data_IF_616225542874
#
_entry.id   IF_616225542874
#
_cell.length_a   1.000
_cell.length_b   1.000
_cell.length_c   1.000
_cell.angle_alpha   90.00
_cell.angle_beta   90.00
_cell.angle_gamma   90.00
#
_symmetry.space_group_name_H-M   'P 1'
#
loop_
_entity.id
_entity.type
_entity.pdbx_description
1 polymer ?
#
# COMPACT_ATOMS: atom_id res chain seq x y z
N UNK A 1 -32.71 2.27 6.68
CA UNK A 1 -32.47 1.39 7.71
C UNK A 1 -32.99 1.66 8.77
N UNK A 2 -34.15 1.04 9.39
CA UNK A 2 -34.87 1.32 10.71
C UNK A 2 -33.89 1.42 12.04
N UNK A 3 -34.33 2.25 12.61
CA UNK A 3 -33.29 2.86 13.85
C UNK A 3 -33.05 1.65 14.59
N UNK A 4 -33.59 0.36 14.50
CA UNK A 4 -32.93 -0.51 15.11
C UNK A 4 -32.26 -1.82 14.52
N UNK A 5 -31.90 -1.34 13.13
CA UNK A 5 -31.17 -2.23 12.74
C UNK A 5 -29.73 -1.56 12.53
N UNK A 6 -29.53 0.12 12.80
CA UNK A 6 -28.45 0.52 13.36
C UNK A 6 -28.15 0.38 14.78
N UNK A 7 -28.57 0.22 15.50
CA UNK A 7 -28.77 -0.21 16.47
C UNK A 7 -28.16 -1.22 16.89
N UNK A 8 -28.44 -2.60 16.04
CA UNK A 8 -27.65 -3.80 15.89
C UNK A 8 -26.40 -3.81 15.22
N UNK A 9 -26.13 -2.86 13.89
CA UNK A 9 -25.25 -2.89 13.57
C UNK A 9 -23.68 -2.00 14.51
N UNK A 10 -23.94 -1.27 15.65
CA UNK A 10 -23.21 -0.89 16.55
C UNK A 10 -23.08 -1.50 17.18
N UNK A 11 -24.10 -2.46 18.01
CA UNK A 11 -23.50 -3.68 18.80
C UNK A 11 -22.44 -4.46 18.08
N UNK A 12 -22.71 -4.68 16.92
CA UNK A 12 -22.05 -5.83 16.05
C UNK A 12 -20.51 -5.08 16.06
N UNK A 13 -20.46 -4.21 15.59
CA UNK A 13 -19.05 -3.01 15.42
C UNK A 13 -18.39 -3.42 16.85
N UNK A 14 -19.35 -2.71 17.90
CA UNK A 14 -18.37 -2.98 19.13
C UNK A 14 -17.89 -4.40 19.58
N UNK A 15 -18.62 -5.35 19.26
CA UNK A 15 -18.24 -6.76 19.64
C UNK A 15 -17.30 -7.31 18.72
N UNK A 16 -17.13 -6.73 17.63
CA UNK A 16 -16.12 -7.02 16.51
C UNK A 16 -14.62 -6.42 17.05
N UNK A 17 -14.77 -5.15 17.62
CA UNK A 17 -13.64 -4.42 17.92
C UNK A 17 -13.05 -4.94 19.85
N UNK A 18 -13.92 -5.48 20.47
CA UNK A 18 -13.48 -6.43 21.65
C UNK A 18 -13.13 -7.73 21.14
N UNK A 19 -13.23 -8.22 19.96
CA UNK A 19 -12.66 -9.62 19.59
C UNK A 19 -11.47 -8.70 18.78
N UNK A 20 -11.03 -8.24 18.28
CA UNK A 20 -10.28 -7.66 17.71
C UNK A 20 -8.83 -7.46 18.93
N UNK A 21 -9.01 -6.88 19.80
CA UNK A 21 -8.50 -6.41 20.45
C UNK A 21 -8.19 -7.76 21.80
N UNK A 22 -8.84 -8.35 21.53
CA UNK A 22 -9.05 -10.10 21.63
C UNK A 22 -6.72 -10.43 21.30
N UNK A 23 -7.47 -10.41 20.44
CA UNK A 23 -6.51 -11.38 18.63
C UNK A 23 -5.22 -10.20 19.32
N UNK A 24 -4.86 -9.24 20.46
CA UNK A 24 -4.28 -8.48 20.18
C UNK A 24 -3.93 -7.77 19.31
N UNK A 25 -4.77 -7.38 18.37
CA UNK A 25 -5.00 -5.91 17.06
C UNK A 25 -4.91 -4.79 18.20
N UNK A 26 -4.08 -3.71 17.16
CA UNK A 26 -4.18 -2.43 18.00
C UNK A 26 -4.90 -1.44 16.94
N UNK A 27 -6.36 -1.66 16.45
CA UNK A 27 -6.27 -0.41 15.24
C UNK A 27 -6.80 0.77 15.62
N UNK A 28 -6.38 1.64 14.77
CA UNK A 28 -6.59 3.08 15.46
C UNK A 28 -8.29 3.50 15.63
N UNK A 29 -8.69 4.20 16.66
CA UNK A 29 -10.33 4.66 16.69
C UNK A 29 -10.76 4.63 15.42
N UNK A 30 -11.93 4.27 15.06
CA UNK A 30 -12.28 4.24 13.55
C UNK A 30 -13.72 4.67 13.56
N UNK A 31 -13.84 5.71 13.05
CA UNK A 31 -15.63 6.87 12.69
C UNK A 31 -15.96 6.02 11.50
N UNK A 32 -16.75 5.30 11.81
CA UNK A 32 -17.90 4.64 10.96
C UNK A 32 -19.10 5.76 10.13
N UNK A 33 -18.78 5.58 9.02
CA UNK A 33 -20.07 6.32 8.56
C UNK A 33 -20.64 5.96 6.89
N UNK A 34 -22.39 5.64 6.87
CA UNK A 34 -23.15 5.56 5.85
C UNK A 34 -22.99 6.56 4.80
N UNK A 35 -22.84 5.80 4.23
CA UNK A 35 -22.95 6.82 2.73
C UNK A 35 -23.55 6.19 1.69
N UNK A 36 -23.85 6.93 0.66
CA UNK A 36 -24.57 6.16 -0.33
C UNK A 36 -23.80 6.05 -1.87
N UNK A 37 -23.95 5.10 -2.60
CA UNK A 37 -22.67 4.45 -3.40
C UNK A 37 -22.11 5.59 -4.40
N UNK A 38 -22.76 6.68 -4.46
CA UNK A 38 -22.08 7.61 -5.58
C UNK A 38 -21.11 8.37 -4.71
N UNK A 39 -21.18 8.64 -3.18
CA UNK A 39 -20.47 9.17 -2.61
C UNK A 39 -19.29 8.72 -2.09
N UNK A 40 -19.19 6.78 -2.35
CA UNK A 40 -18.05 5.98 -2.12
C UNK A 40 -17.27 6.03 -3.40
N UNK A 41 -17.78 5.64 -4.31
CA UNK A 41 -17.43 5.84 -5.92
C UNK A 41 -16.37 6.91 -6.01
N UNK A 42 -17.13 8.31 -5.64
CA UNK A 42 -16.41 9.63 -5.43
C UNK A 42 -14.81 9.69 -4.62
N UNK A 43 -15.18 9.48 -3.58
CA UNK A 43 -13.97 8.91 -2.49
C UNK A 43 -13.25 7.87 -3.30
N UNK A 44 -13.76 6.84 -3.99
CA UNK A 44 -12.24 5.80 -4.43
C UNK A 44 -12.19 6.52 -6.09
N UNK A 45 -11.92 7.60 -6.46
CA UNK A 45 -11.63 7.97 -7.52
C UNK A 45 -10.84 9.22 -7.14
N UNK A 46 -11.28 9.51 -6.75
CA UNK A 46 -10.10 11.13 -5.47
C UNK A 46 -9.52 10.92 -4.33
N UNK A 47 -9.81 9.38 -4.01
CA UNK A 47 -8.54 8.98 -3.34
C UNK A 47 -8.97 9.39 -1.82
N UNK A 48 -9.16 11.22 -1.89
CA UNK A 48 -9.49 11.84 -0.18
C UNK A 48 -10.53 12.46 -0.20
N UNK A 49 -11.24 12.74 0.81
CA UNK A 49 -12.37 13.60 0.51
C UNK A 49 -11.84 15.00 0.65
N UNK A 50 -12.46 16.60 -0.18
CA UNK A 50 -11.93 17.49 -0.10
C UNK A 50 -10.97 17.50 -1.11
N UNK A 51 -10.41 16.56 -1.77
CA UNK A 51 -9.40 16.75 -3.05
C UNK A 51 -9.46 17.75 -3.99
N UNK A 52 -8.31 18.36 -4.35
CA UNK A 52 -8.98 19.32 -5.44
C UNK A 52 -9.75 19.09 -7.04
N UNK A 53 -10.19 19.79 -7.57
CA UNK A 53 -11.22 19.05 -8.85
C UNK A 53 -9.73 18.73 -9.75
N UNK A 54 -10.01 17.79 -10.50
CA UNK A 54 -9.48 17.92 -11.72
C UNK A 54 -10.38 16.44 -12.60
N UNK A 55 -10.24 16.63 -14.38
CA UNK A 55 -10.77 15.69 -15.12
C UNK A 55 -10.53 14.28 -14.82
N UNK A 56 -8.67 13.92 -14.85
CA UNK A 56 -8.79 12.75 -14.54
C UNK A 56 -9.63 12.23 -13.10
N UNK A 57 -9.79 12.39 -12.21
CA UNK A 57 -10.68 12.77 -10.69
C UNK A 57 -12.39 12.05 -11.57
N UNK A 58 -12.92 12.85 -12.19
CA UNK A 58 -14.10 12.77 -13.13
C UNK A 58 -14.30 11.78 -13.92
N UNK A 59 -13.06 11.51 -14.61
CA UNK A 59 -13.35 9.97 -15.41
C UNK A 59 -13.46 8.67 -15.06
N UNK A 60 -12.29 8.93 -14.05
CA UNK A 60 -12.09 7.57 -12.83
C UNK A 60 -13.60 7.32 -12.47
N UNK A 61 -14.24 8.31 -11.45
CA UNK A 61 -15.10 8.34 -10.94
C UNK A 61 -16.39 7.68 -12.27
N UNK A 62 -16.62 8.34 -13.21
CA UNK A 62 -17.54 7.95 -14.12
C UNK A 62 -17.58 6.06 -14.58
N UNK A 63 -15.75 6.08 -14.67
CA UNK A 63 -15.58 4.57 -14.98
C UNK A 63 -16.24 3.59 -13.95
N UNK A 64 -15.83 4.11 -12.91
CA UNK A 64 -16.02 3.29 -11.64
C UNK A 64 -17.34 2.85 -11.21
N UNK A 65 -18.47 3.93 -11.52
CA UNK A 65 -19.73 4.12 -10.92
C UNK A 65 -20.55 3.03 -12.12
N UNK A 66 -19.68 3.14 -13.68
CA UNK A 66 -20.37 2.35 -14.80
C UNK A 66 -20.64 1.13 -14.26
N UNK A 67 -19.19 0.60 -13.86
CA UNK A 67 -19.02 -0.99 -13.56
C UNK A 67 -19.95 -1.29 -12.79
N UNK A 68 -20.05 -0.24 -11.40
CA UNK A 68 -21.02 -0.66 -10.41
C UNK A 68 -22.47 -0.81 -11.09
N UNK A 69 -22.83 0.05 -11.68
CA UNK A 69 -24.04 0.00 -12.19
C UNK A 69 -24.31 -0.97 -13.03
N UNK A 70 -23.32 -2.01 -13.91
CA UNK A 70 -23.32 -2.80 -14.63
C UNK A 70 -23.06 -4.15 -13.91
N UNK A 71 -23.24 -3.96 -12.25
CA UNK A 71 -23.16 -5.23 -11.50
C UNK A 71 -21.48 -5.95 -11.77
N UNK A 72 -20.44 -5.25 -12.42
CA UNK A 72 -19.03 -6.02 -12.72
C UNK A 72 -17.96 -5.76 -11.47
N UNK A 73 -18.11 -4.45 -10.57
CA UNK A 73 -17.27 -4.36 -9.76
C UNK A 73 -17.82 -3.55 -8.33
N UNK A 74 -17.52 -3.77 -7.24
CA UNK A 74 -18.67 -3.16 -6.28
C UNK A 74 -17.46 -3.23 -5.16
N UNK A 75 -17.03 -1.55 -4.69
CA UNK A 75 -16.45 -1.49 -3.80
C UNK A 75 -16.85 -2.01 -2.11
N UNK A 76 -16.40 -2.77 -0.98
CA UNK A 76 -17.29 -2.73 0.00
C UNK A 76 -16.95 -1.47 1.11
N UNK A 77 -15.25 -1.31 1.03
CA UNK A 77 -15.11 -0.21 1.99
C UNK A 77 -13.98 0.65 1.10
N UNK A 78 -14.56 1.94 2.03
CA UNK A 78 -13.05 3.10 1.84
C UNK A 78 -12.69 3.18 3.08
N UNK A 79 -11.39 3.23 3.74
CA UNK A 79 -10.74 3.53 4.72
C UNK A 79 -9.56 4.65 4.68
N UNK A 80 -9.65 5.65 5.15
CA UNK A 80 -8.96 7.02 5.27
C UNK A 80 -8.00 6.14 6.59
N UNK A 81 -6.44 6.81 6.35
CA UNK A 81 -5.53 6.41 7.41
C UNK A 81 -5.13 7.47 8.43
N UNK A 82 -6.09 8.43 9.30
CA UNK A 82 -6.09 9.12 9.95
C UNK A 82 -5.93 8.86 11.33
N UNK A 83 -6.04 9.44 12.02
CA UNK A 83 -5.98 9.36 13.81
C UNK A 83 -6.97 10.26 14.25
N UNK A 84 -8.15 9.99 14.53
CA UNK A 84 -9.18 8.83 14.24
C UNK A 84 -9.02 8.26 12.79
N UNK A 85 -9.43 7.26 12.83
CA UNK A 85 -9.49 6.91 10.75
C UNK A 85 -11.10 7.09 10.70
N UNK A 86 -11.37 6.67 9.31
CA UNK A 86 -12.95 7.24 9.08
C UNK A 86 -12.50 6.25 7.84
N UNK A 87 -13.94 5.42 8.40
CA UNK A 87 -13.93 4.51 7.60
C UNK A 87 -15.65 3.98 6.88
N UNK A 88 -15.31 4.53 5.55
CA UNK A 88 -17.07 4.78 4.82
C UNK A 88 -17.77 3.05 4.54
N UNK A 89 -18.92 3.12 4.73
CA UNK A 89 -20.15 1.74 4.42
C UNK A 89 -21.05 2.14 3.13
N UNK A 90 -21.26 1.57 2.60
CA UNK A 90 -22.48 1.67 1.70
C UNK A 90 -23.99 1.27 2.42
N UNK A 91 -24.62 1.97 2.37
CA UNK A 91 -26.01 2.10 2.72
C UNK A 91 -26.63 1.11 2.36
N UNK A 92 -26.32 0.89 0.84
CA UNK A 92 -27.50 -0.29 0.18
C UNK A 92 -26.80 -2.04 0.58
N UNK A 93 -25.67 -1.76 1.22
CA UNK A 93 -25.17 -3.45 1.84
C UNK A 93 -26.15 -3.97 2.97
N UNK A 94 -26.36 -4.93 3.09
CA UNK A 94 -27.33 -5.67 4.58
C UNK A 94 -26.10 -5.46 5.54
N UNK A 95 -26.80 -5.61 7.06
CA UNK A 95 -26.36 -5.88 7.98
C UNK A 95 -25.30 -6.54 8.26
N UNK A 96 -24.85 -8.21 7.46
CA UNK A 96 -23.98 -8.76 7.65
C UNK A 96 -22.74 -8.18 7.32
N UNK A 97 -23.11 -7.75 5.69
CA UNK A 97 -22.10 -7.13 4.84
C UNK A 97 -21.46 -6.35 5.48
N UNK A 98 -22.20 -5.21 5.94
CA UNK A 98 -21.13 -3.84 6.96
C UNK A 98 -20.86 -4.42 8.14
N UNK A 99 -21.19 -5.72 9.00
CA UNK A 99 -20.76 -6.27 10.13
C UNK A 99 -18.98 -6.62 9.24
N UNK A 100 -18.88 -7.37 8.54
CA UNK A 100 -18.02 -7.88 7.51
C UNK A 100 -17.11 -7.13 7.55
N UNK A 101 -17.49 -5.85 6.75
CA UNK A 101 -16.92 -4.72 6.24
C UNK A 101 -16.15 -4.18 7.52
N UNK A 102 -16.40 -3.87 8.48
CA UNK A 102 -16.03 -3.29 9.97
C UNK A 102 -15.13 -4.14 10.48
N UNK A 103 -15.29 -5.52 10.16
CA UNK A 103 -14.19 -6.40 10.35
C UNK A 103 -12.85 -6.51 10.13
N UNK A 104 -13.10 -6.09 8.79
CA UNK A 104 -11.98 -6.16 7.32
C UNK A 104 -11.11 -4.81 7.49
N UNK A 105 -12.29 -3.35 8.06
CA UNK A 105 -11.60 -2.06 8.67
C UNK A 105 -10.70 -2.53 9.29
N UNK A 106 -11.11 -2.93 10.57
CA UNK A 106 -10.14 -2.72 12.22
C UNK A 106 -8.55 -4.06 11.54
N UNK A 107 -8.43 -4.88 10.79
CA UNK A 107 -7.37 -5.13 10.00
C UNK A 107 -6.93 -4.09 9.60
N UNK A 108 -7.27 -3.77 8.67
CA UNK A 108 -6.80 -2.13 7.91
C UNK A 108 -6.25 -1.38 8.97
N UNK A 109 -6.72 -1.18 9.70
CA UNK A 109 -6.76 0.38 10.53
C UNK A 109 -5.40 -0.09 11.34
N UNK A 110 -5.56 -1.64 11.78
CA UNK A 110 -4.73 -1.85 12.54
C UNK A 110 -3.14 -2.30 11.53
N UNK A 111 -3.16 -2.76 10.59
CA UNK A 111 -1.47 -2.35 9.90
C UNK A 111 -1.47 -1.46 9.51
N UNK A 112 -2.40 -0.07 9.23
CA UNK A 112 -1.77 1.50 9.26
C UNK A 112 -1.39 1.70 10.24
N UNK A 113 -1.38 1.18 11.46
CA UNK A 113 -1.03 2.19 12.63
C UNK A 113 0.34 1.09 12.88
N UNK A 114 0.63 0.02 12.71
CA UNK A 114 1.74 -0.53 13.05
C UNK A 114 2.84 -1.11 12.14
N UNK A 115 2.54 -0.99 10.64
CA UNK A 115 3.79 -1.17 9.41
C UNK A 115 4.07 -0.02 9.73
N UNK A 116 5.44 -0.12 9.29
CA UNK A 116 6.95 0.61 9.17
C UNK A 116 6.61 1.71 8.14
N UNK A 117 5.67 1.25 6.73
CA UNK A 117 6.39 2.30 5.67
C UNK A 117 5.28 3.16 6.30
N UNK A 118 4.10 3.04 7.14
CA UNK A 118 3.16 4.06 7.16
C UNK A 118 3.71 5.11 8.73
N UNK A 119 4.67 5.17 8.69
CA UNK A 119 5.37 5.82 10.17
C UNK A 119 5.20 7.36 9.62
N UNK A 120 5.84 7.42 8.26
CA UNK A 120 5.79 8.80 7.83
C UNK A 120 4.81 9.36 6.99
N UNK A 121 3.84 8.90 7.09
CA UNK A 121 2.13 8.90 6.81
C UNK A 121 1.57 10.20 7.90
N UNK A 122 1.27 10.98 7.22
CA UNK A 122 0.72 12.42 7.97
C UNK A 122 -0.87 11.88 8.03
N UNK A 123 -1.20 11.67 9.47
CA UNK A 123 -1.81 11.40 10.05
C UNK A 123 -3.20 11.99 10.19
N UNK A 124 -2.78 13.53 9.26
CA UNK A 124 -4.29 14.74 9.80
C UNK A 124 -4.31 15.11 7.78
N UNK A 125 -4.31 14.17 7.06
CA UNK A 125 -4.39 13.98 5.85
C UNK A 125 -5.21 14.39 4.63
N UNK A 126 -6.57 14.75 5.83
CA UNK A 126 -8.16 15.18 5.41
C UNK A 126 -7.64 16.83 5.23
N UNK A 127 -7.26 17.23 6.76
CA UNK A 127 -6.74 18.23 6.69
C UNK A 127 -6.32 19.46 5.64
N UNK A 128 -5.26 18.36 5.34
CA UNK A 128 -3.84 18.67 4.25
C UNK A 128 -4.82 18.97 2.91
N UNK A 129 -5.14 18.31 2.58
CA UNK A 129 -5.84 18.11 1.42
C UNK A 129 -7.06 19.03 1.17
N UNK A 130 -7.45 19.64 2.16
CA UNK A 130 -8.64 20.67 1.97
C UNK A 130 -7.82 21.92 1.67
N UNK A 131 -6.37 22.06 2.42
CA UNK A 131 -5.79 23.48 2.89
C UNK A 131 -5.72 23.43 1.11
N UNK A 132 -4.89 22.44 0.15
CA UNK A 132 -4.18 22.00 -0.94
C UNK A 132 -5.20 22.62 -1.94
N UNK A 133 -6.61 21.94 -1.91
CA UNK A 133 -7.63 22.37 -2.30
C UNK A 133 -7.72 23.83 -3.12
N UNK A 134 -8.27 24.60 -1.84
CA UNK A 134 -8.14 25.71 -1.02
C UNK A 134 -6.95 26.56 -2.25
N UNK A 135 -6.00 25.80 -2.42
CA UNK A 135 -4.64 26.74 -2.63
C UNK A 135 -4.61 26.51 -4.25
N UNK A 136 -5.23 25.55 -4.91
CA UNK A 136 -5.59 25.16 -6.53
C UNK A 136 -6.75 26.22 -6.66
N UNK A 137 -7.38 26.06 -6.01
CA UNK A 137 -8.60 27.23 -6.40
C UNK A 137 -8.31 28.80 -6.55
N UNK A 138 -7.59 29.13 -5.59
CA UNK A 138 -6.77 30.36 -5.52
C UNK A 138 -6.24 30.29 -7.02
N UNK A 139 -4.98 29.36 -7.09
CA UNK A 139 -4.44 29.77 -8.26
C UNK A 139 -5.65 30.00 -10.11
N UNK A 140 -6.47 29.04 -9.49
CA UNK A 140 -7.47 28.74 -10.84
C UNK A 140 -8.02 30.38 -11.16
N UNK A 141 -8.33 31.01 -9.61
CA UNK A 141 -9.29 32.36 -9.84
C UNK A 141 -7.60 33.22 -10.26
N UNK A 142 -6.44 33.17 -10.43
CA UNK A 142 -5.52 33.91 -10.10
C UNK A 142 -5.18 34.26 -12.00
N UNK A 143 -4.60 32.78 -12.12
CA UNK A 143 -4.08 32.60 -13.30
C UNK A 143 -4.68 32.16 -14.41
N UNK A 144 -6.34 31.72 -14.03
CA UNK A 144 -7.16 31.18 -15.02
C UNK A 144 -6.85 29.73 -14.70
N UNK A 145 -8.22 29.08 -14.90
CA UNK A 145 -8.11 27.71 -14.71
C UNK A 145 -7.61 26.54 -15.76
N UNK A 146 -8.07 27.04 -17.13
CA UNK A 146 -6.92 26.47 -18.07
C UNK A 146 -5.54 26.17 -18.27
N UNK A 147 -5.18 27.34 -17.41
CA UNK A 147 -3.61 27.55 -17.46
C UNK A 147 -2.94 26.33 -16.15
N UNK A 148 -3.56 26.41 -14.81
CA UNK A 148 -3.65 25.65 -13.63
C UNK A 148 -3.86 24.43 -13.96
N UNK A 149 -5.03 23.99 -14.90
CA UNK A 149 -5.53 22.71 -15.54
C UNK A 149 -4.17 22.08 -16.57
N UNK A 150 -3.83 22.98 -17.17
CA UNK A 150 -2.84 22.35 -18.09
C UNK A 150 -1.06 22.14 -17.28
N UNK A 151 -1.15 22.87 -16.31
CA UNK A 151 -0.12 22.39 -15.70
C UNK A 151 0.01 21.31 -14.60
N UNK A 152 -1.31 21.20 -14.14
CA UNK A 152 -1.75 20.11 -13.16
C UNK A 152 -1.92 18.82 -14.37
N UNK A 153 -2.26 18.90 -14.76
CA UNK A 153 -1.57 17.67 -15.92
C UNK A 153 -0.71 17.21 -16.12
N UNK A 154 0.11 17.96 -16.56
CA UNK A 154 2.22 17.94 -16.70
C UNK A 154 2.39 17.13 -15.04
N UNK A 155 1.94 17.87 -14.03
CA UNK A 155 2.49 17.28 -12.63
C UNK A 155 1.76 16.00 -12.46
N UNK A 156 0.50 15.58 -12.77
CA UNK A 156 0.19 14.67 -12.24
C UNK A 156 1.21 13.28 -13.55
N UNK A 157 1.28 13.73 -14.89
CA UNK A 157 1.80 12.78 -15.48
C UNK A 157 2.92 12.26 -15.02
N UNK A 158 3.36 12.62 -14.26
CA UNK A 158 4.75 12.33 -13.71
C UNK A 158 4.96 11.93 -11.94
N UNK A 159 3.04 11.79 -11.13
CA UNK A 159 3.45 12.19 -10.23
C UNK A 159 4.35 10.73 -9.17
N UNK A 160 4.10 9.68 -10.17
CA UNK A 160 4.77 8.51 -9.61
C UNK A 160 5.93 8.10 -9.56
N UNK A 161 6.55 9.24 -9.71
CA UNK A 161 8.21 9.43 -9.73
C UNK A 161 8.51 9.99 -8.96
N UNK A 162 8.20 9.49 -7.74
CA UNK A 162 8.42 10.46 -5.81
C UNK A 162 9.38 9.04 -5.43
N UNK A 163 10.55 9.80 -5.44
CA UNK A 163 11.18 8.79 -4.12
C UNK A 163 10.72 7.88 -2.73
N UNK A 164 9.93 6.94 -2.63
CA UNK A 164 9.54 6.22 -1.71
C UNK A 164 10.40 5.87 -1.09
N UNK A 165 11.59 5.61 -1.01
CA UNK A 165 12.77 5.11 0.12
C UNK A 165 12.83 6.16 1.09
N UNK A 166 12.20 6.79 1.37
CA UNK A 166 12.14 7.62 2.72
C UNK A 166 12.71 7.18 4.45
N UNK A 167 12.58 5.79 4.01
CA UNK A 167 12.97 4.77 5.55
C UNK A 167 14.86 4.78 5.12
N UNK A 168 15.20 4.70 4.01
CA UNK A 168 16.55 4.41 3.65
C UNK A 168 17.21 5.97 3.55
N UNK A 169 16.48 6.78 3.78
CA UNK A 169 17.31 8.15 3.11
C UNK A 169 17.07 9.34 4.19
N UNK A 170 16.78 8.94 5.15
CA UNK A 170 16.79 9.54 6.48
C UNK A 170 18.05 10.73 6.55
N UNK A 171 17.89 12.20 6.44
CA UNK A 171 18.94 13.08 6.13
C UNK A 171 20.05 12.69 5.78
N UNK A 172 20.67 12.34 4.83
CA UNK A 172 22.12 11.88 4.60
C UNK A 172 22.63 12.80 5.10
N UNK A 173 22.18 15.01 4.70
CA UNK A 173 23.09 15.73 5.74
C UNK A 173 23.61 15.59 7.07
N UNK A 174 22.83 15.03 7.95
CA UNK A 174 23.40 14.71 9.30
C UNK A 174 24.26 13.79 8.98
N UNK A 175 24.16 12.51 8.57
CA UNK A 175 25.00 11.61 8.57
C UNK A 175 26.48 11.82 7.54
N UNK A 176 26.45 12.78 6.84
CA UNK A 176 27.76 13.03 6.06
C UNK A 176 28.81 14.13 7.06
N UNK A 177 28.26 14.76 7.97
CA UNK A 177 29.08 15.12 8.62
C UNK A 177 29.54 14.31 10.30
N UNK A 178 28.74 13.40 10.35
CA UNK A 178 29.52 12.38 11.30
C UNK A 178 30.40 10.86 10.45
N UNK A 179 30.43 11.16 9.00
CA UNK A 179 31.62 10.06 8.29
C UNK A 179 32.78 10.59 8.39
N UNK A 180 32.87 12.44 8.55
CA UNK A 180 33.89 12.47 8.08
C UNK A 180 35.08 12.28 9.30
N UNK A 181 34.80 11.58 10.02
CA UNK A 181 35.82 11.70 11.35
C UNK A 181 36.25 10.22 11.80
N UNK A 182 36.51 9.49 11.28
CA UNK A 182 36.60 7.81 11.74
C UNK A 182 36.88 7.44 10.23
N UNK A 183 38.21 7.43 9.36
CA UNK A 183 38.59 6.54 8.48
C UNK A 183 40.22 6.39 9.52
N UNK A 184 39.89 5.02 10.82
CA UNK A 184 40.90 4.28 11.05
C UNK A 184 41.59 3.27 10.11
N UNK A 185 42.25 3.97 9.71
CA UNK A 185 43.51 2.45 8.58
C UNK A 185 43.74 1.71 8.94
N UNK A 186 43.64 0.24 8.66
CA UNK A 186 44.20 -0.82 9.36
C UNK A 186 45.54 -1.33 8.27
N UNK A 187 46.39 -1.77 9.08
CA UNK A 187 47.62 -2.36 7.60
C UNK A 187 47.36 -3.15 6.81
N UNK A 188 46.11 -3.83 7.08
CA UNK A 188 45.73 -4.71 5.85
C UNK A 188 44.56 -4.00 4.81
N UNK A 189 44.32 -2.82 4.58
CA UNK A 189 43.59 -1.69 4.01
C UNK A 189 43.55 -2.25 2.70
N UNK A 190 44.76 -1.88 2.53
CA UNK A 190 45.41 -2.34 0.88
C UNK A 190 45.11 -3.65 -0.05
N UNK A 191 44.94 -4.93 0.79
CA UNK A 191 44.29 -5.81 0.09
C UNK A 191 43.02 -5.78 -0.77
N UNK A 192 42.19 -5.00 -0.06
CA UNK A 192 40.70 -4.97 0.05
C UNK A 192 40.61 -3.40 -1.16
N UNK A 193 41.59 -3.09 -1.19
CA UNK A 193 41.14 -1.52 -1.49
C UNK A 193 41.15 -0.91 -3.10
N UNK A 194 41.11 -1.46 -3.83
CA UNK A 194 40.83 -2.06 -5.55
C UNK A 194 39.58 -1.54 -6.01
N UNK A 195 38.70 -1.51 -5.91
CA UNK A 195 37.20 -0.95 -5.63
C UNK A 195 37.38 0.70 -5.25
N UNK A 196 38.02 0.66 -3.94
CA UNK A 196 37.68 2.56 -3.14
C UNK A 196 38.93 2.88 -4.06
N UNK A 197 39.91 2.07 -4.68
CA UNK A 197 40.75 3.03 -5.80
C UNK A 197 40.60 3.31 -7.59
N UNK A 198 39.47 2.70 -7.37
CA UNK A 198 37.99 2.61 -8.75
C UNK A 198 37.61 3.27 -8.92
N UNK A 199 36.69 3.40 -7.44
CA UNK A 199 36.18 4.77 -7.31
C UNK A 199 36.79 6.42 -7.17
N UNK A 200 38.04 6.14 -6.26
CA UNK A 200 38.47 7.29 -6.10
C UNK A 200 39.67 7.60 -7.68
N UNK A 201 40.16 7.04 -8.70
CA UNK A 201 40.13 7.66 -10.17
C UNK A 201 39.00 7.54 -10.99
N UNK A 202 38.16 6.97 -10.65
CA UNK A 202 36.93 7.82 -11.48
C UNK A 202 36.48 9.04 -10.90
N UNK A 203 36.14 9.15 -9.62
CA UNK A 203 36.23 10.58 -8.83
C UNK A 203 37.23 11.87 -9.49
N UNK A 204 38.59 11.53 -9.77
CA UNK A 204 39.37 12.25 -10.14
C UNK A 204 39.39 12.50 -11.37
N UNK A 205 39.03 11.65 -12.23
CA UNK A 205 38.92 11.35 -13.69
C UNK A 205 37.57 12.46 -13.86
N UNK A 206 36.61 12.65 -13.48
CA UNK A 206 35.64 13.33 -13.81
C UNK A 206 35.86 14.90 -12.85
N UNK A 207 36.56 15.20 -11.98
CA UNK A 207 37.32 16.45 -11.70
C UNK A 207 38.05 17.06 -12.66
N UNK A 208 38.85 16.88 -13.43
CA UNK A 208 39.48 17.43 -15.00
C UNK A 208 38.95 18.90 -14.59
N UNK A 209 39.82 19.77 -14.89
CA UNK A 209 39.07 21.00 -15.32
C UNK A 209 38.83 21.01 -16.51
N UNK A 210 37.31 21.50 -16.67
CA UNK A 210 36.79 21.74 -18.09
C UNK A 210 35.45 21.16 -18.58
N UNK A 211 35.20 19.96 -17.64
CA UNK A 211 33.96 19.41 -17.70
C UNK A 211 32.80 20.30 -17.08
N UNK A 212 31.31 20.33 -17.74
CA UNK A 212 30.36 21.05 -17.03
C UNK A 212 30.47 20.55 -15.53
N UNK A 213 29.92 20.48 -14.45
CA UNK A 213 29.52 20.26 -13.65
C UNK A 213 28.36 19.13 -13.53
N UNK A 214 28.58 17.69 -13.36
CA UNK A 214 27.38 16.89 -13.28
C UNK A 214 26.28 17.61 -12.95
N UNK A 215 25.05 17.46 -13.15
CA UNK A 215 23.73 18.08 -12.81
C UNK A 215 22.53 17.05 -13.23
N UNK A 216 21.87 16.85 -11.99
CA UNK A 216 22.40 16.63 -10.53
C UNK A 216 23.57 16.17 -10.20
N UNK A 217 24.33 16.61 -9.40
CA UNK A 217 26.01 15.43 -8.76
C UNK A 217 25.80 14.10 -8.48
N UNK A 218 24.35 13.65 -8.14
CA UNK A 218 23.79 12.17 -7.71
C UNK A 218 22.53 12.09 -8.95
N UNK A 219 22.23 10.86 -9.24
CA UNK A 219 20.32 10.44 -9.94
C UNK A 219 20.02 10.71 -8.78
N UNK A 220 18.64 11.41 -9.02
CA UNK A 220 17.49 11.55 -8.16
C UNK A 220 16.28 11.18 -9.06
N UNK A 221 16.17 9.94 -7.94
CA UNK A 221 14.82 9.20 -8.23
C UNK A 221 13.17 10.04 -8.41
N UNK A 222 13.51 11.23 -7.60
CA UNK A 222 12.20 12.08 -6.76
C UNK A 222 11.94 13.05 -8.16
N UNK A 223 11.63 12.95 -9.25
CA UNK A 223 11.66 14.01 -10.28
C UNK A 223 10.93 15.27 -9.80
N UNK A 224 9.46 15.02 -9.01
CA UNK A 224 9.20 16.21 -8.38
C UNK A 224 10.05 17.00 -7.62
N UNK A 225 10.49 16.47 -6.69
CA UNK A 225 11.80 17.32 -5.64
C UNK A 225 12.50 17.57 -6.72
N UNK A 226 13.41 17.36 -7.02
CA UNK A 226 14.52 17.91 -8.76
C UNK A 226 13.47 18.96 -9.27
N UNK A 227 12.23 19.03 -9.86
CA UNK A 227 11.86 20.42 -10.28
C UNK A 227 12.06 21.00 -9.36
N UNK A 228 11.36 20.82 -8.03
CA UNK A 228 11.23 21.93 -7.34
C UNK A 228 12.34 23.08 -7.22
N UNK A 229 13.69 21.99 -6.79
CA UNK A 229 14.57 22.29 -6.09
C UNK A 229 15.51 23.46 -7.46
N UNK A 230 15.17 22.80 -8.58
CA UNK A 230 16.29 23.32 -9.70
C UNK A 230 15.66 23.45 -11.23
N UNK A 231 14.62 23.75 -11.05
CA UNK A 231 13.71 24.29 -11.99
C UNK A 231 13.55 26.07 -12.26
N UNK A 232 14.58 26.69 -12.67
CA UNK A 232 14.63 28.22 -12.38
C UNK A 232 13.66 28.83 -13.07
N UNK A 233 12.94 28.03 -13.85
CA UNK A 233 11.94 28.92 -14.78
C UNK A 233 10.16 28.56 -14.07
N UNK A 234 10.10 27.99 -13.00
CA UNK A 234 8.86 28.08 -12.34
C UNK A 234 8.63 28.91 -11.56
N UNK A 235 7.36 29.56 -11.56
CA UNK A 235 6.76 30.61 -10.92
C UNK A 235 6.20 29.98 -9.55
N UNK A 236 6.19 30.60 -8.76
CA UNK A 236 6.28 30.25 -7.25
C UNK A 236 4.94 29.16 -6.90
N UNK A 237 3.95 29.88 -7.47
CA UNK A 237 2.61 28.71 -7.32
C UNK A 237 2.72 27.65 -8.52
N UNK A 238 3.42 27.56 -9.53
CA UNK A 238 3.75 26.55 -10.46
C UNK A 238 4.45 25.30 -9.11
N UNK A 239 5.84 26.25 -8.82
CA UNK A 239 6.12 25.15 -7.75
C UNK A 239 5.40 24.47 -6.63
N UNK A 240 4.60 25.26 -6.26
CA UNK A 240 3.99 25.17 -5.21
C UNK A 240 2.48 23.87 -5.29
N UNK A 241 1.63 23.57 -6.54
CA UNK A 241 1.72 22.85 -7.06
C UNK A 241 2.36 21.68 -7.68
N UNK A 242 3.34 21.92 -8.22
CA UNK A 242 4.32 20.24 -7.55
C UNK A 242 4.55 19.69 -6.26
N UNK A 243 4.87 20.77 -5.46
CA UNK A 243 4.96 20.23 -3.78
C UNK A 243 3.62 19.80 -3.37
N UNK A 244 2.26 20.02 -4.24
CA UNK A 244 0.78 19.46 -3.51
C UNK A 244 0.61 18.47 -3.62
N UNK A 245 1.26 17.80 -5.32
CA UNK A 245 1.03 16.69 -5.91
C UNK A 245 2.24 15.50 -4.90
N UNK A 246 3.17 16.16 -5.40
CA UNK A 246 4.43 14.98 -4.34
C UNK A 246 4.05 15.03 -2.88
N UNK A 247 3.24 16.06 -2.08
CA UNK A 247 3.44 15.51 -1.26
C UNK A 247 1.68 14.68 -0.83
N UNK A 248 0.80 14.57 -1.96
CA UNK A 248 -0.54 13.71 -2.14
C UNK A 248 0.33 12.21 -2.44
N UNK A 249 1.10 12.51 -3.19
CA UNK A 249 1.96 10.77 -3.82
C UNK A 249 2.71 9.69 -2.72
N UNK A 250 3.06 10.68 -2.06
CA UNK A 250 4.30 10.30 -0.47
C UNK A 250 2.87 9.54 0.43
N UNK A 251 1.62 10.30 0.36
CA UNK A 251 0.78 9.81 1.07
C UNK A 251 -0.07 8.26 1.04
N UNK A 252 0.04 8.39 -0.47
CA UNK A 252 -0.56 6.92 -1.06
C UNK A 252 0.48 5.43 -1.56
N UNK A 253 1.85 6.45 -1.33
CA UNK A 253 2.82 5.23 -1.62
C UNK A 253 2.95 4.25 -1.05
N UNK A 254 2.71 3.82 0.53
CA UNK A 254 2.44 2.84 1.44
C UNK A 254 1.49 2.41 1.39
N UNK A 255 0.25 2.43 0.76
CA UNK A 255 -1.03 1.93 0.26
C UNK A 255 -0.66 0.94 -0.91
N UNK A 256 0.45 1.87 -2.16
CA UNK A 256 1.07 0.67 -2.89
C UNK A 256 1.95 0.12 -2.84
N UNK A 257 2.72 0.13 -1.91
CA UNK A 257 3.81 -0.75 -1.76
C UNK A 257 3.22 -1.99 -0.76
N UNK A 258 2.05 -1.64 -0.12
CA UNK A 258 1.65 -2.75 0.96
C UNK A 258 0.08 -3.25 0.40
N UNK A 259 0.39 -3.32 -1.02
CA UNK A 259 -1.55 -3.75 -0.91
C UNK A 259 -1.68 -5.35 -0.72
N UNK A 260 -0.87 -6.45 -1.23
CA UNK A 260 -1.01 -7.68 -0.96
C UNK A 260 -1.12 -8.08 0.59
N UNK A 261 0.18 -7.43 1.48
CA UNK A 261 0.07 -8.13 2.53
C UNK A 261 -1.14 -7.22 3.48
N UNK A 262 -1.63 -5.94 3.14
CA UNK A 262 -2.78 -5.21 3.94
C UNK A 262 -3.99 -5.80 3.66
N UNK A 263 -4.13 -6.31 2.14
CA UNK A 263 -5.55 -6.99 1.92
C UNK A 263 -5.60 -8.39 2.91
N UNK A 264 -4.13 -8.98 2.22
CA UNK A 264 -4.01 -10.17 3.61
C UNK A 264 -4.54 -10.80 4.62
N UNK A 265 -3.83 -9.35 5.55
CA UNK A 265 -3.81 -9.07 6.52
C UNK A 265 -5.19 -8.70 7.24
N UNK A 266 -6.17 -8.06 6.59
CA UNK A 266 -7.48 -7.72 6.78
C UNK A 266 -8.36 -9.09 6.61
N UNK A 267 -8.06 -9.68 5.73
CA UNK A 267 -8.86 -10.60 5.58
C UNK A 267 -8.61 -11.78 6.47
N UNK A 268 -7.28 -12.10 6.80
CA UNK A 268 -7.19 -13.48 7.87
C UNK A 268 -7.83 -12.65 8.96
N UNK A 269 -7.91 -11.37 9.47
CA UNK A 269 -8.38 -10.85 10.84
C UNK A 269 -10.06 -11.13 10.84
N UNK A 270 -10.30 -10.34 9.35
CA UNK A 270 -12.35 -10.10 9.47
C UNK A 270 -12.52 -11.44 9.12
N UNK A 271 -11.48 -12.98 8.83
CA UNK A 271 -12.32 -14.19 9.12
C UNK A 271 -12.18 -14.66 10.61
N UNK A 272 -11.60 -14.04 11.46
CA UNK A 272 -11.15 -15.43 13.13
C UNK A 272 -12.26 -14.31 13.47
N UNK A 273 -12.71 -12.96 13.28
CA UNK A 273 -13.60 -11.91 14.23
C UNK A 273 -14.78 -12.89 13.82
N UNK A 274 -15.60 -12.71 12.26
CA UNK A 274 -16.19 -13.29 11.93
C UNK A 274 -16.80 -14.41 12.77
N UNK A 275 -16.10 -15.25 12.79
CA UNK A 275 -16.49 -16.72 13.14
C UNK A 275 -16.45 -16.37 14.64
N UNK A 276 -15.70 -15.82 15.47
CA UNK A 276 -15.54 -15.43 16.83
C UNK A 276 -17.16 -15.00 16.85
N UNK A 277 -17.76 -14.10 16.47
CA UNK A 277 -18.94 -13.28 16.24
C UNK A 277 -20.15 -14.54 16.32
N UNK A 278 -19.57 -15.30 15.44
CA UNK A 278 -20.75 -16.54 15.00
C UNK A 278 -21.19 -17.55 16.44
N UNK A 279 -19.40 -17.72 16.97
CA UNK A 279 -19.57 -18.60 18.23
C UNK A 279 -20.06 -17.89 19.12
N UNK A 280 -20.19 -16.60 19.30
CA UNK A 280 -20.92 -15.74 20.88
C UNK A 280 -22.14 -15.41 19.89
N UNK A 281 -22.63 -16.08 19.12
CA UNK A 281 -24.19 -15.79 18.61
C UNK A 281 -24.77 -14.70 18.08
N UNK A 282 -23.71 -13.58 18.06
CA UNK A 282 -24.23 -12.51 17.52
C UNK A 282 -24.72 -12.40 16.10
N UNK A 283 -24.17 -12.87 15.41
CA UNK A 283 -24.44 -13.42 14.19
C UNK A 283 -25.00 -14.88 14.40
N UNK A 284 -26.33 -14.97 13.49
CA UNK A 284 -26.76 -16.25 13.16
C UNK A 284 -26.31 -17.49 12.63
N UNK A 285 -26.50 -18.46 12.47
CA UNK A 285 -26.33 -19.50 11.84
C UNK A 285 -26.86 -19.57 10.38
N UNK A 286 -27.57 -18.90 10.04
CA UNK A 286 -27.71 -18.51 8.70
C UNK A 286 -27.02 -17.44 8.02
N UNK A 287 -26.47 -16.50 9.00
CA UNK A 287 -25.49 -15.43 8.26
C UNK A 287 -24.16 -16.13 8.73
N UNK A 288 -23.92 -17.11 9.15
CA UNK A 288 -22.60 -17.97 8.79
C UNK A 288 -22.46 -18.46 7.89
N UNK A 289 -23.58 -18.92 7.19
CA UNK A 289 -23.56 -19.71 5.97
C UNK A 289 -23.31 -18.28 4.81
N UNK A 290 -23.99 -17.47 4.95
CA UNK A 290 -23.94 -15.87 4.19
C UNK A 290 -22.98 -15.65 4.15
N UNK A 291 -22.07 -15.31 5.11
CA UNK A 291 -20.63 -14.85 5.27
C UNK A 291 -19.84 -15.88 4.76
N UNK A 292 -19.78 -17.13 4.78
CA UNK A 292 -18.91 -17.67 4.25
C UNK A 292 -19.01 -17.87 2.46
N UNK A 293 -19.91 -17.39 2.45
CA UNK A 293 -20.48 -17.15 0.83
C UNK A 293 -19.73 -15.95 0.37
N UNK A 294 -19.85 -15.22 1.25
CA UNK A 294 -19.03 -13.95 1.12
C UNK A 294 -17.26 -13.43 0.91
N UNK A 295 -16.96 -14.15 1.97
CA UNK A 295 -15.73 -14.41 1.92
C UNK A 295 -14.91 -15.53 1.06
N UNK A 296 -15.92 -16.62 0.34
CA UNK A 296 -15.10 -16.85 -0.81
C UNK A 296 -15.51 -16.30 -2.14
N UNK A 297 -16.11 -15.13 -2.52
CA UNK A 297 -16.55 -14.75 -3.30
C UNK A 297 -15.30 -13.58 -3.20
N UNK A 298 -14.93 -12.83 -2.56
CA UNK A 298 -13.46 -12.05 -1.96
C UNK A 298 -12.24 -12.35 -2.51
N UNK A 299 -12.10 -13.66 -2.24
CA UNK A 299 -10.79 -14.69 -1.92
C UNK A 299 -10.98 -15.43 -3.14
N UNK A 300 -11.97 -15.15 -4.44
CA UNK A 300 -11.27 -15.86 -5.34
C UNK A 300 -10.97 -15.67 -6.41
N UNK A 301 -9.99 -16.57 -6.75
CA UNK A 301 -8.91 -16.24 -7.57
C UNK A 301 -9.52 -15.74 -9.06
N UNK A 302 -8.43 -14.90 -9.62
CA UNK A 302 -8.94 -14.65 -11.16
C UNK A 302 -8.02 -15.24 -12.38
N UNK A 303 -8.48 -15.59 -13.35
CA UNK A 303 -7.71 -16.07 -14.49
C UNK A 303 -6.64 -15.40 -14.96
N UNK A 304 -6.77 -14.27 -14.66
CA UNK A 304 -5.97 -13.37 -15.55
C UNK A 304 -5.43 -12.37 -14.72
N UNK A 305 -5.94 -12.21 -13.42
CA UNK A 305 -5.11 -11.23 -12.81
C UNK A 305 -4.56 -11.57 -11.30
N UNK A 306 -4.08 -11.60 -10.55
CA UNK A 306 -3.73 -12.30 -9.25
C UNK A 306 -5.00 -11.28 -8.50
N UNK A 307 -5.06 -11.80 -7.34
CA UNK A 307 -6.11 -11.76 -6.17
C UNK A 307 -5.16 -11.34 -5.00
N UNK A 308 -5.47 -10.18 -5.03
CA UNK A 308 -4.10 -9.75 -3.43
C UNK A 308 -4.70 -10.23 -2.57
N UNK A 309 -5.54 -10.28 -2.25
CA UNK A 309 -6.92 -10.74 -0.71
C UNK A 309 -6.55 -12.35 -1.05
N UNK A 310 -6.64 -13.09 -1.49
CA UNK A 310 -6.50 -14.62 -2.00
C UNK A 310 -4.74 -15.03 -1.61
N UNK A 311 -4.02 -13.91 -2.04
CA UNK A 311 -2.09 -14.71 -1.92
C UNK A 311 -2.22 -14.36 -1.01
N UNK A 312 -2.55 -12.97 -0.42
CA UNK A 312 -2.07 -12.25 1.08
C UNK A 312 -2.65 -13.26 1.99
N UNK A 313 -4.02 -13.51 1.98
CA UNK A 313 -4.65 -14.69 2.69
C UNK A 313 -3.73 -16.10 2.94
N UNK A 314 -3.59 -16.33 1.99
CA UNK A 314 -3.23 -17.89 1.61
C UNK A 314 -1.31 -18.06 2.62
N UNK A 315 -0.97 -16.64 2.23
CA UNK A 315 1.08 -16.36 2.32
C UNK A 315 0.96 -16.15 3.89
N UNK A 316 -0.15 -15.44 4.39
CA UNK A 316 0.15 -15.27 5.97
C UNK A 316 -0.59 -16.77 6.90
N UNK A 317 -1.89 -17.30 6.41
CA UNK A 317 -1.73 -18.69 6.73
C UNK A 317 -0.72 -19.83 6.68
N UNK A 318 0.38 -19.43 5.43
CA UNK A 318 1.69 -20.58 5.27
C UNK A 318 2.26 -20.13 6.62
N UNK A 319 2.48 -18.85 6.85
CA UNK A 319 3.74 -18.56 7.52
C UNK A 319 3.26 -18.53 9.12
N UNK A 320 1.93 -18.69 9.61
CA UNK A 320 1.32 -18.64 10.61
C UNK A 320 1.97 -20.72 10.90
N UNK A 321 1.35 -21.60 9.78
CA UNK A 321 1.50 -22.44 9.75
C UNK A 321 2.77 -23.24 10.02
N UNK A 322 3.27 -22.82 9.51
CA UNK A 322 5.09 -22.84 9.36
C UNK A 322 6.05 -22.41 10.75
N UNK A 323 5.52 -21.41 11.29
CA UNK A 323 6.26 -20.86 12.77
C UNK A 323 5.61 -21.72 13.85
N UNK A 324 4.20 -22.17 13.40
CA UNK A 324 3.55 -22.82 14.71
C UNK A 324 4.46 -24.38 14.63
N UNK A 325 4.02 -25.38 13.50
CA UNK A 325 4.92 -26.67 13.05
C UNK A 325 5.24 -26.71 12.61
N UNK A 326 7.00 -25.88 13.01
CA UNK A 326 8.64 -26.07 11.62
C UNK A 326 9.06 -27.77 12.19
N UNK A 327 9.28 -28.16 10.69
CA UNK A 327 10.04 -29.49 10.66
C UNK A 327 10.95 -29.43 11.35
N UNK A 328 11.41 -30.72 11.42
CA UNK A 328 13.34 -30.66 11.84
C UNK A 328 14.20 -30.00 11.10
N UNK A 329 14.06 -30.33 10.21
CA UNK A 329 14.97 -29.47 9.58
C UNK A 329 15.46 -27.52 9.42
N UNK A 330 13.98 -26.85 9.72
CA UNK A 330 14.03 -25.92 9.69
C UNK A 330 13.91 -25.49 10.86
N UNK A 331 13.77 -26.03 12.09
CA UNK A 331 14.34 -25.71 13.38
C UNK A 331 16.02 -25.89 13.59
N UNK A 332 16.39 -26.70 12.70
CA UNK A 332 18.06 -26.84 12.80
C UNK A 332 19.02 -25.32 11.93
N UNK A 333 18.04 -25.33 10.66
CA UNK A 333 18.29 -24.40 9.88
C UNK A 333 18.17 -22.85 9.93
N UNK A 334 16.99 -23.18 10.82
CA UNK A 334 16.90 -21.53 10.78
C UNK A 334 15.98 -21.32 12.21
N UNK A 335 16.82 -22.13 13.12
CA UNK A 335 16.46 -22.12 14.55
C UNK A 335 14.89 -21.73 15.11
N UNK A 336 14.06 -22.35 14.38
CA UNK A 336 12.68 -21.88 14.66
C UNK A 336 12.23 -22.54 15.72
N UNK A 337 11.65 -22.22 16.64
CA UNK A 337 10.65 -22.06 17.42
C UNK A 337 9.21 -22.74 17.43
N UNK A 338 8.53 -23.95 17.79
CA UNK A 338 7.04 -24.51 17.42
C UNK A 338 6.56 -23.20 18.42
N UNK A 339 5.31 -22.90 18.11
CA UNK A 339 3.90 -22.49 18.64
C UNK A 339 4.64 -20.53 18.34
N UNK A 340 5.20 -20.46 17.34
CA UNK A 340 5.89 -18.82 17.27
C UNK A 340 5.01 -18.16 15.97
N UNK A 341 4.11 -18.64 15.55
CA UNK A 341 3.60 -18.55 14.41
C UNK A 341 2.67 -16.99 14.54
N UNK A 342 1.57 -17.09 15.31
CA UNK A 342 1.52 -15.59 15.77
C UNK A 342 1.70 -14.36 15.80
N UNK A 343 3.42 -14.90 16.53
CA UNK A 343 4.48 -13.67 16.43
C UNK A 343 5.03 -13.71 15.27
N UNK A 344 5.79 -14.06 14.39
CA UNK A 344 5.77 -13.77 13.18
C UNK A 344 5.02 -13.23 12.29
N UNK A 345 4.07 -13.49 12.67
CA UNK A 345 3.03 -12.79 11.53
C UNK A 345 2.47 -11.57 11.86
N UNK A 346 3.05 -11.20 13.52
CA UNK A 346 3.43 -9.48 13.69
C UNK A 346 4.46 -9.06 13.49
N UNK A 347 5.17 -9.96 13.25
CA UNK A 347 6.82 -9.26 12.81
C UNK A 347 6.53 -8.97 10.99
N UNK A 348 6.02 -9.87 10.67
CA UNK A 348 5.69 -9.75 8.94
C UNK A 348 4.97 -8.65 8.80
N UNK A 349 3.68 -7.96 9.33
CA UNK A 349 2.98 -6.95 9.48
C UNK A 349 3.81 -5.81 9.92
N UNK A 350 4.72 -5.88 10.68
CA UNK A 350 5.30 -4.67 10.95
C UNK A 350 6.92 -4.23 9.97
N UNK A 351 7.37 -5.00 9.77
CA UNK A 351 8.64 -4.76 8.89
C UNK A 351 8.22 -4.88 7.20
N UNK A 352 7.60 -5.72 6.41
CA UNK A 352 7.57 -6.27 5.49
C UNK A 352 6.81 -5.32 4.57
N UNK A 353 6.91 -4.73 3.50
CA UNK A 353 6.22 -4.58 2.00
C UNK A 353 6.08 -5.97 0.64
N UNK A 354 4.81 -5.56 0.08
CA UNK A 354 4.67 -6.59 -0.65
C UNK A 354 5.88 -6.91 -1.31
N UNK A 355 6.80 -6.32 -1.60
CA UNK A 355 8.42 -6.83 -2.57
C UNK A 355 8.84 -7.91 -1.93
N UNK A 356 9.53 -7.39 -0.50
CA UNK A 356 10.15 -8.22 0.51
C UNK A 356 8.98 -9.24 1.19
N UNK A 357 7.20 -9.26 1.59
CA UNK A 357 7.03 -9.99 1.75
C UNK A 357 6.93 -11.61 0.25
N UNK A 358 6.34 -11.12 -0.54
CA UNK A 358 6.85 -11.40 -1.98
C UNK A 358 7.98 -12.88 -1.84
N UNK A 359 9.01 -12.19 -1.41
CA UNK A 359 10.42 -12.65 -1.59
C UNK A 359 10.57 -12.98 -0.47
N UNK A 360 10.57 -13.41 0.40
CA UNK A 360 10.88 -13.87 1.72
C UNK A 360 9.97 -14.84 1.93
N UNK A 361 8.34 -14.60 1.45
CA UNK A 361 7.65 -16.14 1.94
C UNK A 361 6.66 -16.37 1.20
N UNK A 362 6.64 -16.06 -0.41
CA UNK A 362 6.44 -17.15 -1.26
C UNK A 362 7.07 -18.02 -2.05
N UNK A 363 6.82 -19.64 -1.00
CA UNK A 363 7.55 -20.84 -1.51
C UNK A 363 7.02 -21.52 -2.58
N UNK A 364 7.52 -22.39 -3.42
CA UNK A 364 7.66 -23.45 -4.00
C UNK A 364 6.17 -24.01 -4.21
N UNK A 365 6.10 -24.48 -2.47
CA UNK A 365 4.32 -25.13 -2.15
C UNK A 365 3.71 -24.33 -2.05
N UNK A 366 3.65 -23.00 -2.21
CA UNK A 366 2.74 -22.69 -2.18
C UNK A 366 2.49 -21.64 -4.22
N UNK A 367 3.33 -21.56 -4.66
CA UNK A 367 3.14 -21.58 -5.93
C UNK A 367 2.29 -22.70 -6.69
N UNK A 368 2.58 -23.78 -6.15
CA UNK A 368 2.11 -24.88 -6.84
C UNK A 368 0.41 -25.01 -6.26
N UNK A 369 0.23 -24.76 -5.19
CA UNK A 369 -1.52 -25.17 -4.10
C UNK A 369 -1.86 -23.88 -4.95
N UNK A 370 -1.48 -22.88 -5.64
CA UNK A 370 -1.96 -21.25 -5.49
C UNK A 370 -1.96 -21.37 -7.00
N UNK A 371 -1.79 -22.59 -8.30
CA UNK A 371 -1.56 -22.57 -9.47
C UNK A 371 -1.13 -21.06 -10.11
N UNK A 372 -0.08 -21.13 -9.24
CA UNK A 372 0.44 -19.83 -10.14
C UNK A 372 1.76 -19.79 -11.15
N UNK A 373 1.08 -19.33 -12.38
CA UNK A 373 2.15 -19.35 -14.03
C UNK A 373 2.47 -17.87 -14.09
N UNK A 374 3.50 -17.77 -15.30
CA UNK A 374 3.60 -16.28 -16.12
C UNK A 374 2.90 -17.02 -17.26
N UNK A 375 1.85 -16.22 -17.61
CA UNK A 375 1.55 -15.89 -18.83
C UNK A 375 1.85 -15.22 -20.12
N UNK A 376 1.68 -15.41 -21.11
CA UNK A 376 2.07 -14.74 -22.31
C UNK A 376 0.75 -14.96 -23.26
N UNK A 377 0.79 -13.98 -24.19
CA UNK A 377 -0.19 -13.98 -25.77
C UNK A 377 0.27 -14.04 -26.27
N UNK A 378 0.32 -15.41 -27.08
CA UNK A 378 1.45 -15.55 -28.14
C UNK A 378 0.24 -16.12 -29.38
N UNK A 379 -0.65 -14.83 -30.37
CA UNK A 379 -1.49 -15.28 -31.12
C UNK A 379 -2.44 -14.41 -30.18
N UNK A 380 -4.07 -15.40 -30.54
CA UNK A 380 -4.91 -15.24 -29.97
C UNK A 380 -5.13 -16.27 -28.40
N UNK A 381 -4.39 -16.68 -27.97
CA UNK A 381 -4.27 -18.04 -26.85
C UNK A 381 -3.24 -17.44 -26.45
N UNK A 382 -3.54 -17.77 -24.80
CA UNK A 382 -2.43 -17.62 -23.18
C UNK A 382 -2.34 -18.77 -23.69
N UNK A 383 -0.46 -18.79 -23.67
CA UNK A 383 0.62 -19.68 -23.25
C UNK A 383 1.23 -19.54 -21.97
N UNK A 384 1.32 -20.80 -20.86
CA UNK A 384 2.61 -20.79 -20.04
C UNK A 384 3.76 -21.02 -20.49
N UNK A 385 4.30 -19.84 -19.94
CA UNK A 385 6.02 -19.50 -20.47
C UNK A 385 6.81 -20.19 -19.49
N UNK A 386 6.34 -19.80 -17.98
CA UNK A 386 7.08 -20.29 -16.99
C UNK A 386 6.50 -20.90 -16.34
N UNK A 387 7.10 -22.17 -15.19
CA UNK A 387 6.49 -22.80 -14.38
C UNK A 387 7.51 -22.68 -12.93
N UNK A 388 8.58 -22.28 -13.00
CA UNK A 388 9.70 -22.14 -12.02
C UNK A 388 9.29 -21.46 -11.46
N UNK A 389 8.90 -21.84 -10.08
CA UNK A 389 8.38 -21.13 -8.96
C UNK A 389 9.05 -19.71 -8.48
N UNK A 390 10.66 -19.74 -8.89
CA UNK A 390 11.72 -18.74 -8.65
C UNK A 390 11.52 -17.64 -9.48
N UNK A 391 11.35 -18.00 -10.95
CA UNK A 391 10.70 -16.76 -11.84
C UNK A 391 9.49 -16.48 -11.71
N UNK A 392 8.59 -17.19 -11.23
CA UNK A 392 7.24 -16.81 -11.26
C UNK A 392 7.21 -15.45 -9.96
N UNK A 393 7.76 -16.02 -9.17
CA UNK A 393 7.92 -14.64 -7.96
C UNK A 393 8.70 -14.04 -8.11
N UNK A 394 10.10 -13.68 -8.71
CA UNK A 394 10.41 -12.77 -9.43
C UNK A 394 9.85 -11.79 -10.75
N UNK A 395 8.73 -12.51 -11.33
CA UNK A 395 8.16 -11.83 -12.24
C UNK A 395 6.90 -11.18 -11.83
N UNK A 396 6.50 -11.74 -10.45
CA UNK A 396 5.43 -10.74 -9.85
C UNK A 396 6.27 -9.56 -9.23
N UNK A 397 7.33 -10.17 -8.79
CA UNK A 397 7.97 -8.97 -7.86
C UNK A 397 8.31 -7.69 -8.94
N UNK A 398 9.04 -8.20 -9.82
CA UNK A 398 9.26 -6.91 -10.85
C UNK A 398 7.79 -6.46 -11.19
N UNK A 399 6.76 -6.92 -11.85
CA UNK A 399 5.61 -6.15 -12.08
C UNK A 399 4.97 -5.14 -10.80
N UNK A 400 5.61 -5.02 -9.33
CA UNK A 400 5.43 -4.64 -8.32
C UNK A 400 6.51 -3.64 -8.54
N UNK A 401 7.55 -3.32 -8.88
CA UNK A 401 8.44 -2.77 -8.91
C UNK A 401 8.07 -1.41 -9.33
N UNK A 402 8.18 -0.11 -8.75
CA UNK A 402 8.00 1.19 -9.15
C UNK A 402 6.76 1.09 -9.32
N UNK A 403 5.61 0.41 -8.83
CA UNK A 403 4.31 0.62 -9.24
C UNK A 403 3.89 -0.02 -10.58
N UNK A 404 4.85 -0.81 -11.50
CA UNK A 404 4.69 -0.91 -12.38
C UNK A 404 5.10 0.57 -13.57
N UNK A 405 5.17 1.38 -13.26
CA UNK A 405 5.41 2.33 -13.85
C UNK A 405 6.86 2.60 -14.68
N UNK A 406 7.41 2.87 -15.51
CA UNK A 406 8.60 2.79 -16.41
C UNK A 406 9.32 4.00 -15.21
N UNK A 407 11.22 3.24 -15.24
CA UNK A 407 11.78 3.98 -14.61
C UNK A 407 12.54 5.35 -15.00
#
# INVERSE_FOLDING_TARGET
MADSEIERLRDSIDCAWEEASKFGLDPFPTHFELVPASIMYEFASYGLPGRFSHWTHGKSYYRQKMQYDFGLSKIYEMVVNTNPSYAFLMEMNNLLQNTFVAAHVFGHTDFFKNNAYFRHTSRRMIDKVSIHAERVAKYEFEHGKDEVERFLDAALSIQEHVDYNLLLHGDESARKEEKKLTEVTSEYDDLWGLEKKAKRVAEERDKRPGKPPKFPEKPEKDILLFLIRHAPHLQPWQRDIIEIVRAEMLYFVPQMQTKVINEGWASIWHSRIMRQLGDRGIISDSEVIEFAQLHSSVLSPSRTSLNPYYLGFKMLEDIERRWDSPTTEEQEKFGRKPGMGRQKMFEVRELDNDVSFLRNYLTEDLVKDLDLYLYKKEGDEWVIVEKNWEKVRDGIVASLTNFGYPY
#
